data_IF_198417882351
#
_entry.id   IF_198417882351
#
_cell.length_a   1.000
_cell.length_b   1.000
_cell.length_c   1.000
_cell.angle_alpha   90.00
_cell.angle_beta   90.00
_cell.angle_gamma   90.00
#
_symmetry.space_group_name_H-M   'P 1'
#
loop_
_entity.id
_entity.type
_entity.pdbx_description
1 polymer ?
#
# COMPACT_ATOMS: atom_id res chain seq x y z
N UNK A 1 -12.27 -12.52 14.12
CA UNK A 1 -13.36 -13.14 14.65
C UNK A 1 -14.57 -11.94 14.01
N UNK A 2 -15.79 -12.31 13.69
CA UNK A 2 -16.49 -11.41 13.84
C UNK A 2 -17.58 -10.15 13.82
N UNK A 3 -17.00 -10.77 15.50
CA UNK A 3 -17.78 -9.99 16.77
C UNK A 3 -17.04 -9.30 17.32
N UNK A 4 -15.87 -8.80 17.06
CA UNK A 4 -14.34 -8.14 17.85
C UNK A 4 -14.88 -6.95 17.94
N UNK A 5 -15.15 -6.48 16.54
CA UNK A 5 -15.25 -5.10 16.59
C UNK A 5 -16.87 -4.47 15.79
N UNK A 6 -17.47 -3.65 16.05
CA UNK A 6 -18.68 -2.85 15.84
C UNK A 6 -18.27 -1.36 14.94
N UNK A 7 -17.97 -1.23 13.59
CA UNK A 7 -17.86 -0.27 12.89
C UNK A 7 -18.90 0.58 12.70
N UNK A 8 -19.19 1.77 12.66
CA UNK A 8 -20.35 2.79 12.82
C UNK A 8 -21.01 2.62 11.28
N UNK A 9 -20.45 2.61 10.45
CA UNK A 9 -20.87 2.25 9.29
C UNK A 9 -20.27 1.38 8.37
N UNK A 10 -20.85 0.69 7.43
CA UNK A 10 -20.40 0.10 6.03
C UNK A 10 -20.46 -1.36 6.48
N UNK A 11 -19.09 -2.37 5.81
CA UNK A 11 -19.60 -3.73 6.07
C UNK A 11 -18.40 -4.57 6.37
N UNK A 12 -18.53 -4.98 7.92
CA UNK A 12 -17.51 -5.92 8.53
C UNK A 12 -17.03 -7.42 8.27
N UNK A 13 -16.09 -7.60 6.92
CA UNK A 13 -15.56 -8.65 6.70
C UNK A 13 -14.83 -9.69 7.62
N UNK A 14 -14.84 -10.05 7.84
CA UNK A 14 -13.55 -11.47 8.73
C UNK A 14 -13.64 -12.50 7.78
N UNK A 15 -12.59 -12.60 7.06
CA UNK A 15 -12.01 -13.88 6.28
C UNK A 15 -11.29 -14.36 6.99
N UNK A 16 -11.51 -16.40 6.68
CA UNK A 16 -10.70 -17.03 7.19
C UNK A 16 -9.23 -17.00 6.06
N UNK A 17 -8.26 -17.37 6.37
CA UNK A 17 -6.96 -17.28 5.63
C UNK A 17 -7.35 -18.68 4.88
N UNK A 18 -6.50 -18.55 3.49
CA UNK A 18 -6.58 -19.76 2.60
C UNK A 18 -6.24 -20.88 3.15
N UNK A 19 -4.96 -20.53 3.86
CA UNK A 19 -4.33 -21.94 4.35
C UNK A 19 -4.13 -21.87 5.67
N UNK A 20 -3.60 -23.24 6.40
CA UNK A 20 -3.31 -23.76 7.88
C UNK A 20 -1.33 -23.12 8.09
N UNK A 21 -0.72 -22.62 7.29
CA UNK A 21 0.51 -22.43 7.33
C UNK A 21 1.23 -21.34 8.65
N UNK A 22 2.34 -21.44 8.83
CA UNK A 22 2.90 -20.66 9.85
C UNK A 22 3.09 -18.40 9.36
N UNK A 23 2.87 -18.69 7.97
CA UNK A 23 2.92 -17.56 7.09
C UNK A 23 1.87 -17.40 6.46
N UNK A 24 0.55 -17.76 7.13
CA UNK A 24 -0.88 -17.72 6.79
C UNK A 24 -1.10 -15.90 5.47
N UNK A 25 -0.99 -15.53 5.91
CA UNK A 25 -1.32 -13.93 4.95
C UNK A 25 -0.55 -13.34 4.37
N UNK A 26 0.72 -14.05 4.37
CA UNK A 26 1.96 -13.58 3.63
C UNK A 26 2.25 -14.53 2.45
N UNK A 27 1.59 -15.60 2.17
CA UNK A 27 1.52 -15.80 0.95
C UNK A 27 1.07 -15.40 -0.79
N UNK A 28 1.84 -15.69 -1.80
CA UNK A 28 1.55 -14.78 -2.89
C UNK A 28 0.35 -14.79 -3.17
N UNK A 29 -0.68 -15.75 -3.07
CA UNK A 29 -2.40 -16.01 -3.43
C UNK A 29 -3.21 -15.11 -2.94
N UNK A 30 -2.77 -14.76 -1.52
CA UNK A 30 -3.30 -13.65 -0.68
C UNK A 30 -4.31 -12.42 -1.43
N UNK A 31 -2.91 -12.01 -2.09
CA UNK A 31 -3.54 -10.75 -3.27
C UNK A 31 -4.45 -10.74 -4.05
N UNK A 32 -4.36 -11.99 -4.56
CA UNK A 32 -5.41 -11.54 -5.80
C UNK A 32 -6.73 -12.13 -4.98
N UNK A 33 -6.77 -12.78 -3.70
CA UNK A 33 -7.70 -13.05 -2.66
C UNK A 33 -8.76 -12.19 -2.17
N UNK A 34 -7.98 -10.85 -1.96
CA UNK A 34 -8.32 -9.44 -1.11
C UNK A 34 -8.41 -8.97 -2.33
N UNK A 35 -8.34 -8.79 -3.62
CA UNK A 35 -8.51 -7.79 -4.81
C UNK A 35 -10.04 -8.52 -5.22
N UNK A 36 -9.97 -9.79 -4.99
CA UNK A 36 -11.24 -10.40 -5.77
C UNK A 36 -12.40 -10.13 -4.70
N UNK A 37 -12.07 -10.10 -3.18
CA UNK A 37 -13.04 -9.89 -2.34
C UNK A 37 -13.10 -8.24 -2.08
N UNK A 38 -12.31 -7.47 -2.24
CA UNK A 38 -12.79 -5.94 -2.84
C UNK A 38 -13.64 -5.66 -3.70
N UNK A 39 -13.16 -6.37 -5.12
CA UNK A 39 -14.17 -6.35 -5.94
C UNK A 39 -15.45 -7.33 -6.12
N UNK A 40 -15.38 -7.79 -5.17
CA UNK A 40 -16.76 -8.13 -5.13
C UNK A 40 -17.85 -7.76 -3.71
N UNK A 41 -17.39 -7.26 -3.29
CA UNK A 41 -17.74 -5.93 -2.08
C UNK A 41 -18.18 -4.71 -2.58
N UNK A 42 -17.38 -4.45 -3.21
CA UNK A 42 -17.99 -3.25 -4.91
C UNK A 42 -18.88 -3.44 -5.15
N UNK A 43 -19.01 -4.63 -6.27
CA UNK A 43 -20.15 -4.80 -6.66
C UNK A 43 -21.01 -5.38 -6.67
N UNK A 44 -21.14 -6.21 -5.39
CA UNK A 44 -22.25 -6.87 -4.45
C UNK A 44 -23.14 -6.10 -3.49
N UNK A 45 -21.90 -5.15 -2.69
CA UNK A 45 -22.58 -4.71 -1.39
C UNK A 45 -22.11 -3.78 -1.86
N UNK A 46 -22.00 -2.26 -3.02
CA UNK A 46 -21.87 -0.87 -2.93
C UNK A 46 -20.80 -0.46 -2.06
N UNK A 47 -19.51 -1.32 -1.84
CA UNK A 47 -18.78 -1.05 -1.26
C UNK A 47 -18.09 0.49 -1.76
N UNK A 48 -17.70 1.73 -1.18
CA UNK A 48 -17.16 2.98 -1.42
C UNK A 48 -15.70 2.47 -1.55
N UNK A 49 -14.78 1.75 -2.96
CA UNK A 49 -13.28 1.74 -3.15
C UNK A 49 -12.38 2.87 -2.22
N UNK A 50 -12.95 3.45 -2.43
CA UNK A 50 -11.90 4.70 -1.66
C UNK A 50 -11.98 5.15 0.05
N UNK A 51 -12.80 3.83 0.49
CA UNK A 51 -13.08 3.62 1.78
C UNK A 51 -13.17 2.12 2.21
N UNK A 52 -11.88 1.27 1.84
CA UNK A 52 -11.56 -0.20 2.30
C UNK A 52 -10.33 0.40 3.46
N UNK A 53 -10.91 -0.70 4.53
CA UNK A 53 -9.57 -0.86 5.47
C UNK A 53 -9.33 -1.92 5.66
N UNK A 54 -7.87 -2.36 5.88
CA UNK A 54 -7.52 -3.30 6.49
C UNK A 54 -7.17 -2.92 7.77
N UNK A 55 -7.25 -4.35 8.90
CA UNK A 55 -6.64 -4.68 10.06
C UNK A 55 -7.16 -6.37 10.76
N UNK A 56 -6.29 -6.61 11.99
CA UNK A 56 -5.46 -7.51 11.71
C UNK A 56 -5.18 -7.76 13.09
N UNK A 57 -5.31 -8.84 14.01
CA UNK A 57 -5.04 -8.99 15.04
C UNK A 57 -4.10 -10.11 15.45
N UNK A 58 -2.99 -10.09 16.24
CA UNK A 58 -2.27 -11.33 16.64
C UNK A 58 -1.46 -11.54 15.01
N UNK A 59 -1.46 -13.56 14.60
CA UNK A 59 -1.77 -13.46 13.11
C UNK A 59 -1.75 -12.78 12.25
N UNK A 60 -2.91 -12.02 12.58
CA UNK A 60 -3.85 -11.38 11.33
C UNK A 60 -2.99 -9.96 11.25
N UNK A 61 -2.25 -9.47 12.77
CA UNK A 61 -1.86 -8.15 12.83
C UNK A 61 -0.18 -8.54 11.42
N UNK A 62 0.58 -10.06 11.92
CA UNK A 62 1.85 -10.04 10.84
C UNK A 62 1.02 -9.83 9.56
N UNK A 63 0.02 -10.04 8.92
CA UNK A 63 -0.63 -10.40 7.97
C UNK A 63 -0.59 -8.39 7.37
N UNK A 64 -1.07 -7.88 7.98
CA UNK A 64 -1.13 -6.19 8.28
C UNK A 64 -0.30 -5.64 7.83
N UNK A 65 1.12 -6.04 8.67
CA UNK A 65 2.35 -5.69 8.36
C UNK A 65 2.46 -6.51 6.45
N UNK A 66 2.91 -7.06 6.53
CA UNK A 66 2.99 -8.00 5.01
C UNK A 66 2.27 -7.24 3.79
N UNK A 67 0.62 -7.39 4.33
CA UNK A 67 -0.25 -6.70 2.74
C UNK A 67 0.02 -4.97 3.00
N UNK A 68 -0.34 -4.60 4.10
CA UNK A 68 -0.51 -2.53 4.04
C UNK A 68 0.76 -2.45 3.18
N UNK A 69 2.36 -2.14 3.12
CA UNK A 69 3.21 -2.19 2.35
C UNK A 69 3.02 -1.98 0.81
N UNK A 70 2.58 -3.47 0.52
CA UNK A 70 2.59 -3.95 -0.67
C UNK A 70 1.02 -3.88 -1.40
N UNK A 71 -0.02 -3.85 -0.35
CA UNK A 71 -1.08 -3.42 -1.57
C UNK A 71 -1.72 -2.11 -0.84
N UNK A 72 -1.04 -1.30 -0.51
CA UNK A 72 -1.23 0.24 -0.09
C UNK A 72 -2.38 0.91 -0.89
N UNK A 73 -1.76 0.92 -2.08
CA UNK A 73 -3.02 1.68 -3.17
C UNK A 73 -4.50 0.89 -3.39
N UNK A 74 -4.77 0.26 -2.30
CA UNK A 74 -6.04 -0.72 -2.26
C UNK A 74 -6.58 -0.26 -1.45
N UNK A 75 -6.33 0.54 -0.38
CA UNK A 75 -6.25 0.59 1.26
C UNK A 75 -6.59 2.31 1.37
N UNK A 76 -7.44 2.91 2.25
CA UNK A 76 -7.92 4.62 2.95
C UNK A 76 -6.59 4.37 4.32
N UNK A 77 -6.69 3.00 4.73
CA UNK A 77 -6.05 3.20 5.99
C UNK A 77 -5.93 2.07 6.15
N UNK A 78 -4.77 1.00 6.96
CA UNK A 78 -4.86 0.09 8.20
C UNK A 78 -4.26 -0.08 9.40
N UNK A 79 -4.77 -0.85 10.37
CA UNK A 79 -4.57 -0.77 11.15
C UNK A 79 -3.63 -2.62 11.72
N UNK A 80 -2.40 -2.49 12.15
CA UNK A 80 -1.97 -3.65 12.48
C UNK A 80 -2.30 -3.64 14.58
N UNK A 81 -2.31 -4.72 14.94
CA UNK A 81 -2.58 -4.78 16.11
C UNK A 81 -2.35 -6.55 16.72
N UNK A 82 -1.10 -6.42 17.73
CA UNK A 82 -0.52 -7.34 18.54
C UNK A 82 0.57 -8.27 17.43
N UNK A 83 0.50 -7.64 16.16
CA UNK A 83 1.22 -8.69 15.52
C UNK A 83 2.74 -8.02 15.20
N UNK A 84 3.73 -8.83 14.47
CA UNK A 84 5.11 -9.12 14.74
C UNK A 84 5.33 -8.94 12.54
N UNK A 85 5.98 -7.76 12.33
CA UNK A 85 6.73 -7.44 10.79
C UNK A 85 7.55 -8.46 10.01
N UNK A 86 8.18 -9.23 10.99
CA UNK A 86 9.00 -10.30 10.22
C UNK A 86 10.50 -9.37 9.99
N UNK A 87 10.44 -9.57 8.33
CA UNK A 87 11.51 -9.13 7.85
C UNK A 87 11.10 -7.95 6.82
N UNK A 88 9.67 -7.43 6.95
CA UNK A 88 8.86 -6.36 6.24
C UNK A 88 9.88 -4.86 6.64
N UNK A 89 9.27 -4.29 5.36
CA UNK A 89 9.51 -2.82 5.19
C UNK A 89 8.36 -1.63 5.09
N UNK A 90 8.67 -0.97 6.37
CA UNK A 90 7.50 0.33 6.27
C UNK A 90 7.94 1.44 4.73
N UNK A 91 8.86 1.02 3.98
CA UNK A 91 8.19 1.80 2.81
C UNK A 91 7.61 2.00 1.66
N UNK A 92 7.09 0.84 1.20
CA UNK A 92 5.70 0.90 1.09
C UNK A 92 4.41 1.93 1.55
N UNK A 93 4.55 2.03 2.81
CA UNK A 93 3.50 2.84 3.36
C UNK A 93 3.53 4.28 3.11
N UNK A 94 3.91 5.02 2.32
CA UNK A 94 4.18 6.35 2.04
C UNK A 94 3.22 7.09 2.51
N UNK A 95 1.87 6.05 0.89
CA UNK A 95 0.67 6.96 1.04
C UNK A 95 -0.51 5.92 1.85
N UNK A 96 -0.04 5.92 2.50
CA UNK A 96 -1.31 4.90 3.45
C UNK A 96 -1.05 5.13 4.87
N UNK A 97 -2.51 5.60 5.63
CA UNK A 97 -2.27 5.75 6.83
C UNK A 97 -2.19 4.45 7.77
N UNK A 98 -1.71 4.55 8.33
CA UNK A 98 -0.77 2.99 9.12
C UNK A 98 -0.77 3.45 10.79
N UNK A 99 -1.62 2.34 11.33
CA UNK A 99 -1.29 2.58 12.79
C UNK A 99 -0.88 1.46 13.36
N UNK A 100 -0.71 0.98 14.46
CA UNK A 100 0.33 0.07 15.28
C UNK A 100 -0.30 0.13 16.84
N UNK A 101 -1.38 -0.86 17.34
CA UNK A 101 -1.60 -1.56 18.47
C UNK A 101 -0.94 -2.37 19.29
N UNK A 102 -0.09 -2.24 20.14
CA UNK A 102 0.66 -3.34 20.69
C UNK A 102 0.39 -3.27 22.41
N UNK A 103 0.30 -4.55 23.49
CA UNK A 103 0.73 -4.46 24.59
C UNK A 103 2.21 -4.28 24.77
N UNK A 104 2.64 -3.76 26.18
CA UNK A 104 3.64 -3.44 26.43
C UNK A 104 4.08 -4.54 27.14
N UNK A 105 3.52 -5.53 27.67
CA UNK A 105 3.67 -6.89 28.19
C UNK A 105 3.78 -8.13 27.30
N UNK A 106 3.57 -7.43 25.61
CA UNK A 106 3.39 -8.63 24.58
C UNK A 106 4.84 -8.77 24.49
N UNK A 107 5.76 -9.81 25.26
CA UNK A 107 6.72 -9.64 24.89
C UNK A 107 7.46 -11.11 23.94
N UNK A 108 6.26 -11.59 23.59
CA UNK A 108 6.80 -12.90 22.71
C UNK A 108 7.07 -12.77 21.20
N UNK A 109 8.58 -12.61 20.79
CA UNK A 109 8.78 -12.25 19.92
C UNK A 109 9.54 -11.51 19.74
N UNK A 110 9.62 -10.47 20.99
CA UNK A 110 9.98 -9.42 20.90
C UNK A 110 9.08 -7.81 20.37
N UNK A 111 7.47 -8.36 20.25
CA UNK A 111 6.57 -7.68 19.79
C UNK A 111 6.71 -6.40 20.02
N UNK A 112 6.58 -6.50 21.52
CA UNK A 112 6.44 -4.83 22.08
C UNK A 112 7.57 -4.05 21.86
N UNK A 113 9.16 -4.22 21.83
CA UNK A 113 9.80 -3.75 21.18
C UNK A 113 10.06 -3.15 19.84
N UNK A 114 10.00 -4.49 18.88
CA UNK A 114 9.60 -3.65 17.68
C UNK A 114 8.85 -2.84 17.33
N UNK A 115 7.33 -3.11 18.20
CA UNK A 115 6.22 -2.45 17.79
C UNK A 115 6.89 -0.77 18.27
N UNK A 116 7.71 -0.75 18.91
CA UNK A 116 8.56 0.96 19.46
C UNK A 116 9.35 1.09 18.47
N UNK A 117 10.16 0.47 17.89
CA UNK A 117 11.31 0.34 16.83
C UNK A 117 11.02 0.74 15.28
N UNK A 118 9.54 -0.04 15.11
CA UNK A 118 8.58 0.54 13.98
C UNK A 118 8.19 1.97 13.54
N UNK A 119 7.97 2.46 15.43
CA UNK A 119 7.40 4.15 15.51
C UNK A 119 8.67 4.87 15.66
N UNK A 120 9.32 4.40 15.38
CA UNK A 120 11.03 5.20 15.67
C UNK A 120 11.55 5.26 14.15
N UNK A 121 10.93 4.13 13.11
CA UNK A 121 11.28 4.09 11.75
C UNK A 121 10.28 4.70 10.88
N UNK A 122 8.99 4.42 11.11
CA UNK A 122 7.76 5.78 10.62
C UNK A 122 8.04 7.24 10.76
N UNK A 123 8.11 7.55 12.30
CA UNK A 123 8.64 9.10 12.49
C UNK A 123 9.96 9.70 11.65
N UNK A 124 11.28 8.34 11.62
CA UNK A 124 12.08 9.23 11.00
C UNK A 124 11.55 9.30 9.18
N UNK A 125 11.02 8.56 9.15
CA UNK A 125 10.47 8.52 7.53
C UNK A 125 9.69 9.41 7.14
N UNK A 126 8.61 9.75 8.09
CA UNK A 126 7.69 11.40 8.08
C UNK A 126 8.59 12.03 8.46
N UNK A 127 9.29 12.52 9.17
CA UNK A 127 10.51 13.66 9.30
C UNK A 127 11.87 13.99 7.72
N UNK A 128 11.47 12.68 7.29
CA UNK A 128 12.46 13.32 6.17
C UNK A 128 11.22 13.43 4.83
N UNK A 129 10.06 13.17 5.04
CA UNK A 129 9.15 13.00 3.92
C UNK A 129 7.91 13.47 4.80
N UNK A 130 7.24 14.88 4.98
CA UNK A 130 6.57 15.01 5.47
C UNK A 130 4.63 14.68 5.24
N UNK A 131 5.06 14.83 3.92
CA UNK A 131 3.85 14.28 3.23
C UNK A 131 3.59 12.88 3.65
N UNK A 132 4.57 12.10 3.69
CA UNK A 132 4.39 10.64 3.44
C UNK A 132 3.82 9.79 4.86
N UNK A 133 4.04 8.71 5.26
CA UNK A 133 4.09 8.02 5.93
C UNK A 133 3.30 8.40 6.98
N UNK A 134 1.76 9.08 7.16
CA UNK A 134 0.89 9.09 8.40
C UNK A 134 0.46 8.26 8.87
N UNK A 135 1.72 7.89 10.70
CA UNK A 135 1.05 6.60 11.14
C UNK A 135 0.34 7.50 12.38
N UNK A 136 -0.08 6.23 13.33
CA UNK A 136 -0.36 6.40 14.99
C UNK A 136 0.57 4.99 15.26
N UNK A 137 0.62 5.15 16.63
CA UNK A 137 1.50 3.92 17.49
C UNK A 137 0.87 4.51 18.89
N UNK A 138 0.53 3.32 19.54
CA UNK A 138 -0.20 3.02 20.67
C UNK A 138 0.37 1.58 21.35
N UNK A 139 1.28 2.06 22.22
CA UNK A 139 2.01 0.96 23.17
C UNK A 139 1.18 0.87 24.24
N UNK A 140 0.76 0.30 24.99
CA UNK A 140 -0.39 0.37 26.30
C UNK A 140 0.49 -0.36 26.90
N UNK A 141 0.96 0.24 28.14
CA UNK A 141 2.03 -0.59 29.06
C UNK A 141 1.31 -1.64 29.73
N UNK A 142 0.18 -1.66 30.45
CA UNK A 142 -0.26 -2.92 31.36
C UNK A 142 -0.90 -3.67 30.50
N UNK A 143 -1.00 -4.00 29.41
CA UNK A 143 -1.48 -5.14 28.29
C UNK A 143 -0.46 -6.01 27.82
N UNK A 144 -0.86 -7.47 28.00
CA UNK A 144 -0.29 -8.40 27.44
C UNK A 144 -0.96 -8.38 26.01
N UNK A 145 -0.39 -9.92 25.53
CA UNK A 145 -1.37 -9.66 23.46
C UNK A 145 -2.36 -9.45 23.50
N UNK A 146 -3.44 -9.44 24.23
CA UNK A 146 -4.76 -8.95 24.58
C UNK A 146 -4.99 -7.66 25.04
N UNK A 147 -5.30 -6.16 24.28
CA UNK A 147 -6.01 -5.02 24.83
C UNK A 147 -6.83 -4.82 25.39
N UNK A 148 -7.65 -5.85 25.32
CA UNK A 148 -9.00 -5.88 26.23
C UNK A 148 -10.16 -4.59 25.37
N UNK A 149 -9.79 -4.53 23.79
CA UNK A 149 -10.77 -3.56 23.18
C UNK A 149 -9.87 -2.12 23.15
N UNK A 150 -9.23 -1.64 23.83
CA UNK A 150 -8.71 -0.12 23.79
C UNK A 150 -8.55 -0.57 22.50
N UNK A 151 -7.83 -0.48 21.64
CA UNK A 151 -7.21 -0.75 20.33
C UNK A 151 -8.52 -0.72 18.99
N UNK A 152 -9.73 -1.16 19.81
CA UNK A 152 -10.99 -0.59 18.81
C UNK A 152 -10.88 1.23 18.32
N UNK A 153 -10.11 2.06 19.09
CA UNK A 153 -10.06 3.37 18.69
C UNK A 153 -8.98 3.46 17.54
N UNK A 154 -9.33 2.42 16.82
CA UNK A 154 -8.43 2.24 15.43
C UNK A 154 -9.56 2.68 14.29
N UNK A 155 -10.89 2.15 14.59
CA UNK A 155 -11.92 1.99 13.84
C UNK A 155 -12.18 3.76 13.63
N UNK A 156 -12.53 4.05 14.47
CA UNK A 156 -12.77 5.75 14.25
C UNK A 156 -11.67 6.75 13.97
N UNK A 157 -10.46 5.94 14.06
CA UNK A 157 -9.06 6.82 13.65
C UNK A 157 -9.34 7.18 11.58
N UNK A 158 -9.13 5.27 11.56
CA UNK A 158 -8.61 4.71 10.05
C UNK A 158 -10.45 5.34 9.50
N UNK A 159 -11.47 5.37 9.81
CA UNK A 159 -13.01 6.06 8.98
C UNK A 159 -12.56 7.71 9.05
N UNK A 160 -11.45 8.56 8.78
CA UNK A 160 -11.23 9.91 9.20
C UNK A 160 -10.88 9.72 7.47
N UNK A 161 -10.14 8.74 7.16
CA UNK A 161 -9.42 8.28 5.66
C UNK A 161 -10.07 7.85 4.50
N UNK A 162 -9.57 8.20 2.86
CA UNK A 162 -9.68 8.22 1.73
C UNK A 162 -8.58 7.40 1.68
N UNK A 163 -9.07 6.35 0.08
CA UNK A 163 -7.56 5.93 -0.15
C UNK A 163 -7.28 6.74 -1.41
N UNK A 164 -5.56 7.58 -1.03
CA UNK A 164 -5.37 7.94 -2.11
C UNK A 164 -4.62 7.62 -3.84
N UNK A 165 -5.62 7.52 -4.45
CA UNK A 165 -5.68 6.97 -6.01
C UNK A 165 -4.71 7.46 -6.75
N UNK A 166 -4.42 8.84 -6.50
CA UNK A 166 -3.05 9.06 -7.56
C UNK A 166 -1.83 10.01 -6.52
N UNK A 167 -1.22 9.69 -6.05
CA UNK A 167 -0.34 10.34 -4.93
C UNK A 167 0.99 10.91 -5.77
N UNK A 168 1.47 11.95 -5.74
CA UNK A 168 2.23 13.28 -6.30
C UNK A 168 3.70 11.93 -5.84
N UNK A 169 3.96 10.86 -5.12
CA UNK A 169 5.23 10.22 -4.84
C UNK A 169 4.96 9.21 -4.28
N UNK A 170 5.22 7.85 -5.30
CA UNK A 170 5.38 6.31 -5.13
C UNK A 170 6.34 6.11 -4.52
N UNK A 171 7.01 5.51 -3.38
CA UNK A 171 7.88 4.76 -2.87
C UNK A 171 7.31 3.02 -3.34
N UNK A 172 7.86 2.08 -3.61
CA UNK A 172 7.53 1.08 -4.31
C UNK A 172 8.92 0.34 -3.90
N UNK A 173 8.36 -0.49 -2.84
CA UNK A 173 9.75 -2.10 -2.15
C UNK A 173 9.34 -3.19 -2.34
N UNK A 174 9.87 -3.90 -3.40
CA UNK A 174 9.40 -4.99 -2.99
C UNK A 174 9.90 -6.34 -2.21
N UNK A 175 8.93 -7.39 -1.80
CA UNK A 175 9.53 -7.82 -0.43
C UNK A 175 9.39 -9.59 -1.31
N UNK A 176 9.45 -10.18 -0.50
CA UNK A 176 9.78 -11.88 -0.86
C UNK A 176 8.10 -12.39 -1.70
N UNK A 177 7.12 -11.63 -1.29
CA UNK A 177 6.07 -11.64 -2.42
C UNK A 177 6.05 -10.38 -3.54
N UNK A 178 6.49 -10.74 -4.54
CA UNK A 178 6.46 -9.88 -5.62
C UNK A 178 5.12 -9.04 -6.22
N UNK A 179 5.24 -8.18 -7.01
CA UNK A 179 4.07 -7.69 -7.46
C UNK A 179 4.52 -6.83 -8.54
N UNK A 180 3.76 -6.49 -9.41
CA UNK A 180 3.90 -5.83 -11.04
C UNK A 180 3.52 -4.10 -10.96
N UNK A 181 2.82 -3.91 -9.93
CA UNK A 181 2.06 -2.87 -10.10
C UNK A 181 2.03 -2.37 -8.73
N UNK A 182 2.18 -0.83 -8.29
CA UNK A 182 1.98 0.23 -7.22
C UNK A 182 1.77 1.22 -7.63
N UNK A 183 0.61 1.85 -7.21
CA UNK A 183 0.13 2.78 -7.93
C UNK A 183 0.26 3.16 -9.11
N UNK A 184 0.34 4.38 -9.78
CA UNK A 184 0.86 4.78 -11.48
C UNK A 184 2.03 4.07 -11.80
N UNK A 185 2.73 2.79 -11.51
CA UNK A 185 3.50 2.46 -11.67
C UNK A 185 3.49 1.04 -12.27
N UNK A 186 4.22 0.25 -12.76
CA UNK A 186 4.02 -1.12 -13.71
C UNK A 186 5.45 -1.24 -13.65
N UNK A 187 6.15 -2.63 -13.64
CA UNK A 187 7.38 -3.44 -13.76
C UNK A 187 7.16 -5.01 -13.93
N UNK A 188 7.56 -5.65 -14.83
CA UNK A 188 7.44 -7.17 -14.60
C UNK A 188 8.50 -7.64 -13.48
N UNK A 189 7.99 -8.91 -12.60
CA UNK A 189 8.40 -8.88 -11.41
C UNK A 189 9.91 -9.50 -11.47
N UNK A 190 10.44 -10.38 -12.80
CA UNK A 190 11.56 -10.51 -13.45
C UNK A 190 12.79 -9.49 -13.64
N UNK A 191 12.15 -8.38 -13.95
CA UNK A 191 12.80 -6.76 -13.95
C UNK A 191 13.38 -6.86 -12.80
N UNK A 192 12.95 -6.95 -11.95
CA UNK A 192 13.31 -6.27 -10.19
C UNK A 192 14.67 -7.15 -9.77
N UNK A 193 15.97 -6.54 -9.29
CA UNK A 193 17.10 -6.66 -8.35
C UNK A 193 16.08 -7.39 -6.95
N UNK A 194 16.63 -8.43 -6.57
CA UNK A 194 16.30 -9.11 -5.35
C UNK A 194 15.61 -7.52 -4.21
N UNK A 195 14.59 -7.98 -3.81
CA UNK A 195 13.80 -6.59 -3.42
C UNK A 195 13.97 -5.08 -3.04
N UNK A 196 13.64 -5.11 -4.57
CA UNK A 196 14.38 -3.39 -5.17
C UNK A 196 13.01 -2.79 -4.82
N UNK A 197 13.50 -1.44 -4.88
CA UNK A 197 13.04 -0.17 -4.66
C UNK A 197 12.79 0.52 -5.99
N UNK A 198 11.60 1.42 -6.41
CA UNK A 198 11.40 2.10 -7.08
C UNK A 198 10.84 3.41 -6.19
N UNK A 199 11.30 4.98 -6.95
CA UNK A 199 10.89 5.76 -6.29
C UNK A 199 10.57 7.02 -7.18
N UNK A 200 9.38 7.22 -7.72
CA UNK A 200 9.06 8.31 -8.69
C UNK A 200 8.57 9.30 -7.71
N UNK A 201 8.25 10.51 -8.47
CA UNK A 201 7.80 11.50 -7.73
C UNK A 201 6.97 12.37 -9.44
N UNK A 202 5.45 12.97 -9.07
CA UNK A 202 5.05 13.56 -9.93
C UNK A 202 4.42 15.31 -9.64
N UNK A 203 5.25 16.57 -10.16
CA UNK A 203 5.25 17.04 -9.80
C UNK A 203 4.50 18.52 -11.39
N UNK A 204 3.62 18.22 -11.43
CA UNK A 204 2.54 18.98 -12.86
C UNK A 204 2.65 17.78 -13.64
N UNK A 205 3.61 19.03 -15.12
CA UNK A 205 4.04 18.36 -15.92
C UNK A 205 5.19 17.38 -16.04
N UNK A 206 6.01 17.11 -14.68
CA UNK A 206 7.53 16.78 -14.54
C UNK A 206 7.17 15.51 -13.94
N UNK A 207 7.94 14.26 -14.19
CA UNK A 207 8.13 13.05 -13.55
C UNK A 207 9.59 12.85 -13.45
N UNK A 208 9.86 12.30 -11.98
CA UNK A 208 11.11 11.87 -11.68
C UNK A 208 11.55 11.14 -10.95
N UNK A 209 12.18 10.28 -11.34
CA UNK A 209 12.55 8.63 -11.16
C UNK A 209 13.58 9.40 -10.42
N UNK A 210 13.40 9.30 -8.72
CA UNK A 210 14.89 8.98 -7.85
C UNK A 210 15.81 7.74 -7.90
N UNK A 211 14.73 6.50 -7.85
CA UNK A 211 15.72 5.18 -7.66
C UNK A 211 14.91 4.44 -8.68
N UNK A 212 15.44 3.51 -9.28
CA UNK A 212 14.98 2.24 -10.55
C UNK A 212 15.69 1.16 -9.85
N UNK A 213 15.53 0.57 -9.13
CA UNK A 213 16.23 -0.59 -8.75
C UNK A 213 15.22 -2.13 -10.01
N UNK A 214 15.15 -1.72 -10.78
CA UNK A 214 14.52 -2.56 -11.90
C UNK A 214 15.33 -2.60 -13.49
N UNK A 215 15.03 -3.17 -14.58
CA UNK A 215 15.34 -3.51 -16.03
C UNK A 215 14.43 -2.59 -16.47
N UNK A 216 13.51 -2.35 -16.26
CA UNK A 216 12.07 -2.09 -16.91
C UNK A 216 11.18 -1.54 -16.33
N UNK A 217 10.60 -0.25 -16.26
CA UNK A 217 9.71 0.63 -15.42
C UNK A 217 8.92 1.18 -16.60
N UNK A 218 7.63 0.75 -16.20
CA UNK A 218 6.33 1.73 -16.83
C UNK A 218 5.71 2.50 -16.16
N UNK A 219 5.93 4.21 -16.74
CA UNK A 219 4.62 4.88 -15.66
C UNK A 219 3.38 5.12 -16.42
N UNK A 220 2.59 4.89 -15.63
CA UNK A 220 1.05 4.64 -16.43
C UNK A 220 0.51 6.39 -16.00
N UNK A 221 -0.18 6.78 -17.08
CA UNK A 221 -0.92 8.34 -16.67
C UNK A 221 -1.65 8.22 -17.19
N UNK A 222 -2.80 9.24 -16.37
CA UNK A 222 -4.42 9.70 -17.02
C UNK A 222 -4.36 11.55 -16.39
N UNK A 223 -5.33 11.89 -16.90
CA UNK A 223 -5.89 13.21 -16.73
C UNK A 223 -5.68 13.96 -15.36
N UNK A 224 -5.93 12.97 -14.03
CA UNK A 224 -5.73 13.40 -13.10
C UNK A 224 -4.18 13.64 -12.38
N UNK A 225 -3.22 12.66 -12.78
CA UNK A 225 -2.49 13.09 -12.71
C UNK A 225 -1.20 14.45 -13.63
N UNK A 226 -1.50 14.35 -14.77
CA UNK A 226 -0.96 15.09 -15.71
C UNK A 226 -1.90 15.69 -16.69
N UNK A 227 -1.85 16.54 -17.41
CA UNK A 227 -2.23 16.85 -18.45
C UNK A 227 -1.86 16.65 -19.65
N UNK A 228 -2.47 15.10 -20.48
CA UNK A 228 -1.80 14.46 -20.96
C UNK A 228 -2.03 15.56 -22.76
N UNK A 229 -3.24 16.70 -22.78
CA UNK A 229 -3.23 17.61 -23.79
C UNK A 229 -1.57 18.27 -24.03
N UNK A 230 -0.24 18.44 -23.17
CA UNK A 230 0.82 19.08 -22.97
C UNK A 230 1.69 18.07 -22.99
N UNK A 231 3.08 18.44 -23.30
CA UNK A 231 4.17 18.26 -23.16
C UNK A 231 3.97 17.42 -21.63
N UNK A 232 5.17 16.23 -21.41
CA UNK A 232 5.54 16.22 -20.42
C UNK A 232 7.03 15.64 -20.56
N UNK A 233 7.79 16.24 -18.93
CA UNK A 233 9.13 15.85 -19.12
C UNK A 233 9.24 14.58 -18.04
N UNK A 234 10.33 13.58 -18.71
CA UNK A 234 10.50 12.67 -17.21
C UNK A 234 11.78 12.79 -17.04
N UNK A 235 12.58 12.37 -15.96
CA UNK A 235 14.06 12.83 -15.45
C UNK A 235 14.17 11.79 -14.46
N UNK A 236 15.49 11.11 -14.80
CA UNK A 236 16.25 10.23 -14.18
C UNK A 236 17.66 10.84 -13.84
N UNK A 237 18.25 10.77 -12.41
CA UNK A 237 19.40 11.59 -11.91
C UNK A 237 19.79 12.98 -12.78
N UNK A 238 18.75 13.52 -12.89
CA UNK A 238 18.94 15.05 -13.81
C UNK A 238 19.16 14.96 -15.48
N UNK A 239 19.35 13.92 -15.79
CA UNK A 239 19.26 13.73 -17.11
C UNK A 239 17.51 13.62 -17.79
N UNK A 240 17.19 14.34 -18.86
CA UNK A 240 16.18 14.18 -19.56
C UNK A 240 16.10 12.44 -19.96
N UNK A 241 15.02 11.94 -19.88
CA UNK A 241 15.12 10.48 -20.67
C UNK A 241 14.00 10.75 -21.59
N UNK A 242 12.39 11.76 -21.27
CA UNK A 242 12.03 11.97 -22.32
C UNK A 242 11.20 13.39 -22.03
N UNK A 243 10.73 14.28 -23.03
CA UNK A 243 9.90 15.47 -23.43
C UNK A 243 9.32 15.20 -24.17
N UNK A 244 7.64 15.34 -24.35
CA UNK A 244 7.08 15.15 -25.36
C UNK A 244 5.66 15.04 -25.37
N UNK A 245 4.31 15.47 -26.02
CA UNK A 245 3.31 14.77 -25.63
C UNK A 245 2.87 13.54 -26.06
N UNK A 246 2.33 12.84 -24.59
CA UNK A 246 1.83 10.95 -24.57
C UNK A 246 0.73 11.19 -24.85
N UNK A 247 0.43 10.02 -26.11
CA UNK A 247 -0.95 9.77 -26.48
C UNK A 247 -1.69 9.06 -25.41
N UNK A 248 -3.03 9.14 -25.65
CA UNK A 248 -3.69 8.50 -25.13
C UNK A 248 -4.00 7.14 -25.90
N UNK A 249 -4.10 5.97 -25.27
CA UNK A 249 -4.50 4.77 -26.26
C UNK A 249 -5.70 3.92 -25.43
N UNK A 250 -6.54 3.45 -26.13
CA UNK A 250 -7.45 2.35 -25.87
C UNK A 250 -6.89 1.31 -24.83
N UNK A 251 -5.71 0.79 -25.78
CA UNK A 251 -5.23 -0.28 -25.34
C UNK A 251 -4.57 -0.10 -23.55
N UNK A 252 -4.36 1.18 -23.09
CA UNK A 252 -3.89 0.94 -22.17
C UNK A 252 -4.77 1.13 -21.00
N UNK A 253 -6.28 1.77 -21.35
CA UNK A 253 -7.24 1.76 -21.01
C UNK A 253 -7.41 0.13 -20.09
N UNK A 254 -7.81 -0.39 -21.44
CA UNK A 254 -8.27 -1.83 -21.35
C UNK A 254 -6.91 -2.35 -20.37
N UNK A 255 -6.04 -2.05 -20.51
CA UNK A 255 -4.60 -3.22 -19.67
C UNK A 255 -5.21 -2.80 -18.17
N UNK A 256 -5.07 -1.64 -17.92
CA UNK A 256 -5.10 -0.79 -16.83
C UNK A 256 -6.58 -1.24 -15.67
N UNK A 257 -7.54 -1.46 -16.38
CA UNK A 257 -8.55 -2.42 -16.32
C UNK A 257 -8.62 -3.68 -15.82
N UNK A 258 -8.47 -4.18 -16.96
CA UNK A 258 -8.18 -5.61 -16.70
C UNK A 258 -6.99 -5.88 -15.50
N UNK A 259 -6.39 -5.23 -15.20
CA UNK A 259 -5.23 -5.79 -13.75
C UNK A 259 -5.97 -5.35 -12.59
N UNK A 260 -6.83 -4.40 -12.75
CA UNK A 260 -7.16 -3.83 -11.13
C UNK A 260 -8.69 -4.18 -11.21
N UNK A 261 -9.50 -3.83 -12.01
CA UNK A 261 -11.06 -3.94 -12.06
C UNK A 261 -11.52 -2.78 -11.12
N UNK A 262 -10.94 -1.60 -11.29
CA UNK A 262 -11.36 -0.25 -10.95
C UNK A 262 -11.38 1.03 -11.61
N UNK A 263 -12.45 1.27 -12.58
CA UNK A 263 -12.64 2.48 -12.92
C UNK A 263 -12.47 3.66 -12.84
N UNK A 264 -11.92 4.01 -11.56
CA UNK A 264 -11.20 5.00 -11.01
C UNK A 264 -10.03 5.04 -11.05
N UNK A 265 -9.30 3.64 -11.54
CA UNK A 265 -8.15 3.68 -11.79
C UNK A 265 -7.40 3.42 -13.00
N UNK A 266 -8.19 3.82 -14.20
CA UNK A 266 -7.96 4.15 -15.69
C UNK A 266 -6.87 4.49 -15.79
N UNK A 267 -5.33 4.04 -17.02
CA UNK A 267 -4.50 4.81 -17.54
C UNK A 267 -4.57 4.77 -19.07
N UNK A 268 -4.71 6.35 -19.19
CA UNK A 268 -5.08 6.10 -20.68
C UNK A 268 -3.77 6.60 -21.37
N UNK A 269 -2.62 6.83 -20.85
CA UNK A 269 -1.64 6.96 -21.18
C UNK A 269 -0.25 6.22 -20.39
N UNK A 270 1.03 5.52 -21.67
CA UNK A 270 2.10 4.95 -20.40
C UNK A 270 3.26 5.66 -21.13
N UNK A 271 4.55 5.45 -20.35
CA UNK A 271 5.92 6.10 -20.73
C UNK A 271 6.89 4.37 -20.35
N UNK A 272 7.63 4.08 -21.16
CA UNK A 272 8.41 2.93 -20.59
C UNK A 272 10.06 3.43 -20.67
N UNK A 273 10.72 3.11 -19.28
CA UNK A 273 12.04 3.11 -19.03
C UNK A 273 12.87 1.71 -19.08
N UNK A 274 13.87 1.70 -20.16
CA UNK A 274 14.22 0.63 -19.96
C UNK A 274 15.92 0.99 -19.70
N UNK A 275 16.25 -0.05 -18.68
CA UNK A 275 17.80 0.17 -18.09
C UNK A 275 18.64 -0.63 -18.90
N UNK A 276 19.42 -0.39 -19.59
CA UNK A 276 20.84 -1.18 -19.93
C UNK A 276 21.39 -2.21 -19.19
#
# INVERSE_FOLDING_TARGET
QKRLYEPAEGVYVAPRAPTNTWNLWHQDHIDDFFQRLIQNMVLFHQVNPDKVYLMGYSAGGDGVYQLAPRMADFFAAASMMAGHPNETSPLGLRNLPFAIYMGGKDAAYKRNEIAADWEKKLQALRSSDPEGYLHRVRIFPEFGHWMQKKDAEALPWMSQYRRQKYPSKVVWKQDDVMHERFYWLHAPKESFSERGEIVVSIDAQKMVIETMECSTLTLRLNDHLVDLDREVTILRKGQKLFSGKLERRLETMIQSLMDRGDPSYLFSASWTAMNP
#
